data_IF_670771409985
#
_entry.id   IF_670771409985
#
_cell.length_a   1.000
_cell.length_b   1.000
_cell.length_c   1.000
_cell.angle_alpha   90.00
_cell.angle_beta   90.00
_cell.angle_gamma   90.00
#
_symmetry.space_group_name_H-M   'P 1'
#
loop_
_entity.id
_entity.type
_entity.pdbx_description
1 polymer ?
#
# COMPACT_ATOMS: atom_id res chain seq x y z
N UNK A 1 -19.63 -14.13 7.80
CA UNK A 1 -20.28 -13.10 7.35
C UNK A 1 -21.19 -13.28 6.80
N UNK A 2 -21.97 -12.62 7.00
CA UNK A 2 -23.29 -12.20 6.47
C UNK A 2 -23.53 -11.45 4.50
N UNK A 3 -23.18 -11.91 3.96
CA UNK A 3 -23.52 -11.21 2.35
C UNK A 3 -24.68 -10.89 2.61
N UNK A 4 -25.35 -10.00 3.00
CA UNK A 4 -26.78 -9.29 2.42
C UNK A 4 -26.38 -8.37 0.53
N UNK A 5 -27.52 -9.15 0.51
CA UNK A 5 -27.69 -8.92 -0.85
C UNK A 5 -28.32 -7.18 -1.51
N UNK A 6 -27.15 -6.48 -1.03
CA UNK A 6 -27.52 -5.38 -2.08
C UNK A 6 -28.32 -4.68 -2.85
N UNK A 7 -29.24 -5.80 -3.15
CA UNK A 7 -30.64 -5.90 -4.20
C UNK A 7 -31.52 -5.93 -3.30
N UNK A 8 -31.37 -6.53 -2.48
CA UNK A 8 -32.65 -6.90 -1.48
C UNK A 8 -33.11 -5.32 -0.74
N UNK A 9 -31.67 -4.80 -0.17
CA UNK A 9 -31.90 -3.21 0.21
C UNK A 9 -32.67 -2.10 -0.90
N UNK A 10 -31.95 -2.31 -1.99
CA UNK A 10 -32.23 -0.93 -2.86
C UNK A 10 -33.78 -1.71 -3.66
N UNK A 11 -34.22 -2.94 -3.07
CA UNK A 11 -35.65 -3.49 -3.88
C UNK A 11 -36.60 -1.82 -4.07
N UNK A 12 -37.23 -1.53 -3.26
CA UNK A 12 -38.07 -0.85 -2.82
C UNK A 12 -37.80 0.86 -3.56
N UNK A 13 -36.82 0.67 -4.08
CA UNK A 13 -36.11 2.30 -4.41
C UNK A 13 -36.63 2.66 -6.34
N UNK A 14 -36.75 3.91 -6.23
CA UNK A 14 -36.69 4.05 -7.89
C UNK A 14 -35.34 3.89 -8.79
N UNK A 15 -35.42 3.52 -10.11
CA UNK A 15 -34.41 2.95 -10.95
C UNK A 15 -33.45 3.88 -11.01
N UNK A 16 -34.14 5.61 -10.99
CA UNK A 16 -33.06 6.35 -10.27
C UNK A 16 -32.33 6.69 -9.52
N UNK A 17 -32.88 5.74 -7.84
CA UNK A 17 -32.09 5.78 -6.75
C UNK A 17 -31.34 4.81 -6.70
N UNK A 18 -31.64 3.46 -6.99
CA UNK A 18 -30.62 2.50 -7.09
C UNK A 18 -29.62 2.73 -7.77
N UNK A 19 -29.55 3.13 -9.17
CA UNK A 19 -28.28 4.22 -9.90
C UNK A 19 -27.58 5.04 -9.19
N UNK A 20 -28.01 5.52 -8.31
CA UNK A 20 -27.39 6.54 -8.01
C UNK A 20 -26.68 5.77 -6.78
N UNK A 21 -27.26 4.67 -5.96
CA UNK A 21 -27.00 3.62 -4.97
C UNK A 21 -25.39 3.19 -5.09
N UNK A 22 -25.94 2.21 -6.22
CA UNK A 22 -25.11 1.37 -7.49
C UNK A 22 -23.59 2.30 -7.41
N UNK A 23 -23.91 3.86 -8.10
CA UNK A 23 -22.58 4.28 -8.37
C UNK A 23 -21.95 4.70 -6.85
N UNK A 24 -22.74 4.95 -6.19
CA UNK A 24 -22.26 5.52 -5.26
C UNK A 24 -21.34 4.49 -4.15
N UNK A 25 -21.50 2.90 -4.54
CA UNK A 25 -21.21 1.84 -3.36
C UNK A 25 -19.84 1.66 -4.40
N UNK A 26 -20.12 1.70 -6.08
CA UNK A 26 -18.96 1.07 -7.16
C UNK A 26 -18.07 1.74 -6.95
N UNK A 27 -17.91 3.57 -7.35
CA UNK A 27 -17.26 4.48 -7.72
C UNK A 27 -16.44 5.17 -6.13
N UNK A 28 -17.66 5.61 -5.43
CA UNK A 28 -17.90 6.49 -4.40
C UNK A 28 -17.98 8.29 -5.25
N UNK A 29 -17.38 8.66 -4.03
CA UNK A 29 -17.30 10.27 -3.98
C UNK A 29 -18.40 11.33 -3.30
N UNK A 30 -18.21 12.64 -3.71
CA UNK A 30 -19.27 13.42 -3.35
C UNK A 30 -20.28 13.28 -4.02
N UNK A 31 -21.48 14.13 -2.91
CA UNK A 31 -22.74 14.33 -3.72
C UNK A 31 -22.80 14.99 -5.00
N UNK A 32 -21.69 15.78 -4.87
CA UNK A 32 -21.66 16.76 -6.23
C UNK A 32 -21.26 15.66 -7.36
N UNK A 33 -20.05 15.11 -7.43
CA UNK A 33 -19.84 14.49 -8.18
C UNK A 33 -20.98 13.50 -9.12
N UNK A 34 -21.08 12.74 -8.10
CA UNK A 34 -22.34 11.76 -8.17
C UNK A 34 -23.39 11.98 -9.33
N UNK A 35 -23.98 13.41 -8.37
CA UNK A 35 -24.97 14.23 -9.21
C UNK A 35 -24.46 14.80 -10.86
N UNK A 36 -23.35 15.42 -11.16
CA UNK A 36 -22.88 15.53 -12.36
C UNK A 36 -22.45 14.73 -13.10
N UNK A 37 -22.53 13.33 -12.87
CA UNK A 37 -22.75 11.87 -13.98
C UNK A 37 -23.56 11.63 -14.04
N UNK A 38 -24.77 10.95 -13.00
CA UNK A 38 -25.95 10.72 -13.58
C UNK A 38 -27.27 12.01 -13.87
N UNK A 39 -26.19 12.99 -14.38
CA UNK A 39 -27.21 14.35 -14.75
C UNK A 39 -28.69 14.15 -13.39
N UNK A 40 -27.96 14.19 -12.27
CA UNK A 40 -29.45 14.57 -11.25
C UNK A 40 -28.94 15.66 -10.23
N UNK A 41 -29.69 16.45 -9.54
CA UNK A 41 -29.55 17.59 -8.71
C UNK A 41 -29.21 16.80 -7.66
N UNK A 42 -27.79 17.67 -6.62
CA UNK A 42 -26.90 16.68 -5.35
C UNK A 42 -28.53 16.33 -4.52
N UNK A 43 -29.50 17.30 -4.42
CA UNK A 43 -30.01 16.67 -3.92
C UNK A 43 -31.25 15.59 -3.58
N UNK A 44 -30.80 15.38 -4.71
CA UNK A 44 -31.83 14.08 -5.49
C UNK A 44 -30.51 12.88 -5.08
N UNK A 45 -29.25 12.89 -4.52
CA UNK A 45 -28.23 12.18 -4.49
C UNK A 45 -28.43 11.68 -3.04
N UNK A 46 -28.45 13.09 -2.42
CA UNK A 46 -28.26 12.79 -0.95
C UNK A 46 -30.32 11.99 -0.15
N UNK A 47 -31.25 12.51 -1.15
CA UNK A 47 -32.58 11.65 -0.78
C UNK A 47 -32.03 10.20 -0.88
N UNK A 48 -31.21 9.74 -2.18
CA UNK A 48 -31.42 8.51 -2.38
C UNK A 48 -30.27 7.98 -1.31
N UNK A 49 -29.60 8.75 -0.77
CA UNK A 49 -28.53 7.76 0.16
C UNK A 49 -29.21 7.72 1.61
N UNK A 50 -30.10 8.86 1.35
CA UNK A 50 -31.07 8.56 3.39
C UNK A 50 -31.53 7.85 2.91
N UNK A 51 -32.06 7.39 1.94
CA UNK A 51 -33.11 6.62 2.13
C UNK A 51 -32.55 5.23 2.00
N UNK A 52 -31.53 4.94 1.53
CA UNK A 52 -30.28 3.52 1.24
C UNK A 52 -30.00 3.23 2.59
N UNK A 53 -29.58 4.43 3.40
CA UNK A 53 -28.99 4.04 5.02
C UNK A 53 -30.35 3.77 5.88
N UNK A 54 -31.46 4.41 5.74
CA UNK A 54 -32.82 3.96 6.49
C UNK A 54 -32.96 2.97 5.98
N UNK A 55 -33.21 2.35 4.71
CA UNK A 55 -32.99 0.62 4.66
C UNK A 55 -32.21 -0.22 5.06
N UNK A 56 -30.86 -0.30 4.85
CA UNK A 56 -29.99 -0.49 5.49
C UNK A 56 -29.96 -0.69 7.01
N UNK A 57 -30.26 0.23 7.74
CA UNK A 57 -30.69 0.16 9.03
C UNK A 57 -32.03 -0.91 9.60
N UNK A 58 -32.96 -0.77 8.95
CA UNK A 58 -34.11 -1.13 9.09
C UNK A 58 -33.60 -2.76 9.26
N UNK A 59 -32.98 -3.08 8.40
CA UNK A 59 -31.77 -4.80 8.07
C UNK A 59 -31.04 -4.76 8.96
N UNK A 60 -30.79 -3.85 10.43
CA UNK A 60 -29.86 -4.15 11.14
C UNK A 60 -28.24 -3.79 10.50
N UNK A 61 -28.30 -3.45 9.66
CA UNK A 61 -26.74 -2.79 8.84
C UNK A 61 -26.32 -1.03 9.43
N UNK A 62 -25.49 -1.30 10.26
CA UNK A 62 -24.81 0.00 11.01
C UNK A 62 -24.48 0.73 9.46
N UNK A 63 -25.28 2.34 9.61
CA UNK A 63 -24.79 3.01 8.71
C UNK A 63 -23.46 3.95 8.87
N UNK A 64 -22.82 4.02 9.96
CA UNK A 64 -21.82 4.29 9.97
C UNK A 64 -20.48 4.03 9.17
N UNK A 65 -20.30 2.69 8.50
CA UNK A 65 -19.80 1.88 7.30
C UNK A 65 -19.78 2.63 5.91
N UNK A 66 -21.11 3.36 5.72
CA UNK A 66 -21.10 4.06 4.58
C UNK A 66 -20.90 5.27 4.41
N UNK A 67 -20.60 6.03 5.49
CA UNK A 67 -19.96 7.68 6.03
C UNK A 67 -18.29 7.50 5.57
N UNK A 68 -18.15 6.29 5.91
CA UNK A 68 -16.30 6.58 5.91
C UNK A 68 -15.58 6.24 4.25
N UNK A 69 -15.60 7.32 3.37
CA UNK A 69 -14.21 7.84 2.93
C UNK A 69 -14.23 8.77 4.37
N UNK A 70 -13.15 7.83 5.18
CA UNK A 70 -12.44 8.75 5.80
C UNK A 70 -11.60 9.45 4.88
N UNK A 71 -11.11 10.31 4.06
CA UNK A 71 -10.11 11.33 3.80
C UNK A 71 -8.97 10.78 5.09
N UNK A 72 -7.51 10.83 4.69
CA UNK A 72 -6.56 10.08 4.91
C UNK A 72 -6.28 11.22 6.40
N UNK A 73 -7.12 11.88 6.94
CA UNK A 73 -7.16 12.70 7.91
C UNK A 73 -7.92 12.47 9.15
N UNK A 74 -7.49 12.27 10.37
CA UNK A 74 -7.82 12.35 11.66
C UNK A 74 -9.08 11.59 11.75
N UNK A 75 -9.24 10.64 12.47
CA UNK A 75 -10.16 10.54 13.54
C UNK A 75 -9.51 9.08 14.44
N UNK A 76 -8.91 9.62 15.27
CA UNK A 76 -8.81 8.53 16.66
C UNK A 76 -9.58 7.31 17.10
N UNK A 77 -9.18 6.32 16.90
CA UNK A 77 -9.89 4.99 16.72
C UNK A 77 -10.88 4.89 18.09
N UNK A 78 -12.49 5.04 18.42
CA UNK A 78 -12.65 4.57 19.32
C UNK A 78 -11.77 2.98 19.57
N UNK A 79 -11.14 2.68 20.82
CA UNK A 79 -10.84 1.71 21.17
C UNK A 79 -11.83 0.51 21.83
N UNK A 80 -12.58 -0.51 21.03
CA UNK A 80 -13.28 -1.88 20.77
C UNK A 80 -11.91 -2.36 21.53
N UNK A 81 -11.92 -2.16 23.06
CA UNK A 81 -10.33 -2.72 23.65
C UNK A 81 -10.71 -3.92 23.74
N UNK A 82 -10.32 -5.28 22.58
CA UNK A 82 -9.55 -6.49 22.26
C UNK A 82 -8.08 -6.38 23.53
N UNK A 83 -7.98 -7.28 24.26
CA UNK A 83 -7.19 -7.16 25.10
C UNK A 83 -5.85 -7.21 24.55
N UNK A 84 -4.96 -6.85 24.66
CA UNK A 84 -3.59 -6.89 24.11
C UNK A 84 -3.12 -8.02 23.90
N UNK A 85 -3.09 -9.09 24.65
CA UNK A 85 -2.95 -10.59 25.15
C UNK A 85 -3.48 -11.34 24.15
N UNK A 86 -4.78 -10.80 23.49
CA UNK A 86 -5.54 -11.60 22.73
C UNK A 86 -5.31 -11.51 21.43
N UNK A 87 -4.83 -10.48 21.00
CA UNK A 87 -4.03 -10.01 19.65
C UNK A 87 -2.71 -10.24 19.74
N UNK A 88 -1.89 -10.53 20.48
CA UNK A 88 -0.39 -11.11 20.62
C UNK A 88 -0.40 -12.35 20.09
N UNK A 89 -1.50 -13.39 21.06
CA UNK A 89 -1.93 -14.54 20.84
C UNK A 89 -2.41 -14.80 19.52
N UNK A 90 -3.19 -14.17 18.94
CA UNK A 90 -3.91 -14.23 17.72
C UNK A 90 -2.34 -14.36 16.56
N UNK A 91 -1.63 -13.10 16.82
CA UNK A 91 -0.01 -12.47 16.02
C UNK A 91 0.48 -14.34 16.27
N UNK A 92 0.90 -14.45 17.23
CA UNK A 92 1.83 -15.75 17.63
C UNK A 92 1.06 -17.27 16.84
N UNK A 93 -0.39 -17.11 17.01
CA UNK A 93 -0.58 -18.01 16.03
C UNK A 93 -1.14 -17.91 14.62
N UNK A 94 -0.98 -16.96 13.58
CA UNK A 94 -0.73 -16.42 12.22
C UNK A 94 1.07 -16.85 12.36
N UNK A 95 1.51 -16.37 12.87
CA UNK A 95 2.97 -16.24 12.25
C UNK A 95 3.16 -18.07 12.48
N UNK A 96 3.10 -19.07 13.92
CA UNK A 96 3.25 -20.48 13.39
C UNK A 96 2.86 -20.94 12.50
N UNK A 97 1.23 -20.52 11.80
CA UNK A 97 1.05 -21.72 10.76
C UNK A 97 1.12 -20.90 9.42
N UNK A 98 1.48 -19.58 9.39
CA UNK A 98 2.40 -18.49 7.70
C UNK A 98 3.85 -19.57 8.08
N UNK A 99 4.70 -20.00 9.30
CA UNK A 99 5.71 -20.74 9.20
C UNK A 99 5.63 -21.95 8.62
N UNK A 100 4.47 -22.59 9.57
CA UNK A 100 4.50 -23.94 8.92
C UNK A 100 3.93 -24.08 7.61
N UNK A 101 3.38 -23.10 6.85
CA UNK A 101 2.82 -23.35 5.44
C UNK A 101 3.54 -23.19 4.37
N UNK A 102 4.44 -22.12 5.01
CA UNK A 102 5.79 -21.31 3.92
C UNK A 102 6.85 -23.29 3.91
N UNK A 103 7.02 -23.53 5.69
CA UNK A 103 8.29 -24.55 5.43
C UNK A 103 7.40 -26.04 4.61
N UNK A 104 6.54 -26.22 4.72
CA UNK A 104 5.71 -27.78 3.88
C UNK A 104 5.97 -27.10 2.25
N UNK A 105 5.53 -26.08 2.39
CA UNK A 105 5.59 -25.39 0.23
C UNK A 105 7.48 -25.52 0.04
N UNK A 106 8.29 -25.29 1.02
CA UNK A 106 9.67 -25.34 0.56
C UNK A 106 9.68 -26.64 0.57
N UNK A 107 9.64 -27.42 1.50
CA UNK A 107 10.27 -28.97 1.49
C UNK A 107 9.27 -29.60 0.38
N UNK A 108 8.01 -29.34 -0.20
CA UNK A 108 7.18 -30.10 -1.31
C UNK A 108 8.48 -29.55 -2.95
N UNK A 109 8.34 -28.15 -2.90
CA UNK A 109 9.32 -27.90 -3.70
C UNK A 109 10.54 -28.34 -4.20
N UNK A 110 11.31 -28.46 -2.58
CA UNK A 110 12.27 -28.45 -2.77
C UNK A 110 12.64 -30.60 -3.08
N UNK A 111 11.49 -31.15 -2.52
CA UNK A 111 11.90 -32.62 -2.93
C UNK A 111 11.15 -33.22 -4.33
N UNK A 112 10.32 -31.64 -4.92
CA UNK A 112 10.08 -32.31 -6.55
C UNK A 112 11.29 -31.58 -7.47
N UNK A 113 12.15 -30.42 -6.90
CA UNK A 113 13.29 -30.11 -7.58
C UNK A 113 14.34 -31.30 -7.86
N UNK A 114 14.61 -31.98 -6.46
CA UNK A 114 15.24 -33.07 -6.29
C UNK A 114 14.97 -34.29 -6.96
N UNK A 115 14.00 -34.93 -6.75
CA UNK A 115 13.09 -35.70 -7.45
C UNK A 115 13.28 -35.85 -9.11
N UNK A 116 12.74 -34.19 -9.66
CA UNK A 116 13.22 -34.15 -11.17
C UNK A 116 14.95 -33.91 -11.35
N UNK A 117 15.81 -34.00 -10.66
CA UNK A 117 16.96 -33.75 -10.99
C UNK A 117 17.64 -35.43 -11.07
N UNK A 118 17.43 -36.08 -9.72
CA UNK A 118 17.39 -37.24 -9.66
C UNK A 118 16.70 -38.22 -10.98
N UNK A 119 15.50 -37.70 -10.77
CA UNK A 119 14.92 -38.60 -12.44
C UNK A 119 15.93 -38.37 -13.79
N UNK A 120 16.16 -36.75 -13.96
CA UNK A 120 16.79 -36.44 -15.14
C UNK A 120 18.53 -37.19 -14.95
N UNK A 121 19.11 -36.89 -13.75
CA UNK A 121 20.24 -37.96 -13.39
C UNK A 121 20.23 -39.28 -14.05
N UNK A 122 19.61 -39.75 -13.51
CA UNK A 122 19.37 -41.26 -14.05
C UNK A 122 18.60 -41.89 -15.37
N UNK A 123 18.28 -40.98 -16.05
CA UNK A 123 17.75 -41.09 -17.43
C UNK A 123 19.21 -40.52 -18.37
N UNK A 124 20.31 -39.74 -17.76
CA UNK A 124 21.23 -39.43 -18.35
C UNK A 124 22.02 -40.47 -18.22
N UNK A 125 22.36 -41.09 -17.08
CA UNK A 125 23.07 -42.63 -16.85
C UNK A 125 22.61 -43.42 -17.70
N UNK A 126 21.15 -43.58 -17.77
CA UNK A 126 21.11 -45.07 -18.18
C UNK A 126 21.29 -44.90 -19.96
N UNK A 127 21.53 -43.33 -20.63
CA UNK A 127 21.77 -43.20 -22.00
C UNK A 127 23.17 -43.52 -21.40
N UNK A 128 24.12 -43.35 -20.81
CA UNK A 128 25.59 -43.49 -20.58
C UNK A 128 26.73 -44.55 -20.37
N UNK A 129 25.86 -45.71 -20.80
CA UNK A 129 26.08 -47.14 -20.06
C UNK A 129 26.82 -47.22 -21.74
N UNK A 130 26.80 -46.75 -22.91
CA UNK A 130 27.26 -46.73 -24.30
C UNK A 130 28.34 -45.41 -24.63
N UNK A 131 29.37 -45.77 -24.78
CA UNK A 131 30.80 -44.61 -25.40
C UNK A 131 31.11 -44.03 -24.96
N UNK A 132 32.93 -43.73 -25.13
CA UNK A 132 33.65 -43.05 -23.90
C UNK A 132 33.87 -41.65 -24.68
N UNK A 133 32.72 -41.11 -25.49
CA UNK A 133 33.36 -40.02 -26.49
C UNK A 133 32.37 -38.57 -25.07
N UNK A 134 31.62 -38.97 -24.35
CA UNK A 134 30.55 -38.31 -23.52
C UNK A 134 31.94 -37.32 -22.61
N UNK A 135 32.79 -37.47 -22.32
CA UNK A 135 33.77 -36.62 -21.18
C UNK A 135 34.55 -35.41 -22.20
N UNK A 136 34.57 -35.26 -23.10
CA UNK A 136 35.16 -34.17 -23.53
C UNK A 136 34.55 -32.69 -24.51
N UNK A 137 32.97 -33.35 -24.69
CA UNK A 137 31.75 -32.65 -24.64
C UNK A 137 31.48 -32.19 -23.24
N UNK A 138 31.62 -32.19 -21.82
CA UNK A 138 31.24 -32.15 -20.87
C UNK A 138 32.27 -30.96 -20.25
N UNK A 139 33.42 -31.00 -20.57
CA UNK A 139 34.55 -30.43 -20.18
C UNK A 139 34.57 -29.41 -21.18
N UNK A 140 33.59 -28.84 -22.30
CA UNK A 140 33.99 -27.67 -22.87
C UNK A 140 32.57 -27.36 -22.56
N UNK A 141 31.36 -27.82 -21.93
CA UNK A 141 30.15 -27.23 -21.15
C UNK A 141 30.51 -26.56 -20.25
N UNK A 142 31.30 -26.96 -19.59
CA UNK A 142 31.76 -26.67 -18.16
C UNK A 142 32.65 -25.29 -18.27
N UNK A 143 33.59 -25.35 -19.34
CA UNK A 143 34.09 -23.98 -19.87
C UNK A 143 33.61 -23.06 -20.50
N UNK A 144 32.35 -23.60 -21.13
CA UNK A 144 31.32 -22.17 -21.20
C UNK A 144 30.80 -21.98 -20.33
N UNK A 145 29.91 -22.29 -19.29
CA UNK A 145 29.22 -22.18 -18.02
C UNK A 145 30.60 -21.23 -17.43
N UNK A 146 31.54 -21.49 -16.80
CA UNK A 146 32.41 -20.65 -16.24
C UNK A 146 33.28 -19.46 -16.91
N UNK A 147 32.97 -19.34 -18.25
CA UNK A 147 33.10 -18.55 -19.28
C UNK A 147 32.03 -17.33 -19.12
N UNK A 148 30.93 -17.67 -19.21
CA UNK A 148 29.71 -17.27 -18.91
C UNK A 148 29.62 -16.77 -17.23
N UNK A 149 30.01 -17.64 -16.31
CA UNK A 149 29.84 -16.97 -15.22
C UNK A 149 30.65 -16.14 -14.76
N UNK A 150 31.99 -15.94 -15.17
CA UNK A 150 32.79 -14.91 -15.30
C UNK A 150 32.68 -13.74 -15.90
N UNK A 151 31.72 -13.39 -17.23
CA UNK A 151 31.32 -12.31 -17.60
C UNK A 151 30.09 -12.00 -16.86
N UNK A 152 29.23 -12.42 -15.98
CA UNK A 152 28.07 -12.37 -15.80
C UNK A 152 28.48 -11.44 -14.13
N UNK A 153 29.67 -12.29 -13.46
CA UNK A 153 30.43 -11.57 -12.15
C UNK A 153 30.57 -10.05 -12.91
N UNK A 154 31.14 -10.04 -14.08
CA UNK A 154 32.16 -8.83 -14.24
C UNK A 154 31.01 -7.43 -14.40
N UNK A 155 30.05 -8.03 -14.94
CA UNK A 155 29.04 -6.98 -15.24
C UNK A 155 28.12 -6.79 -13.84
N UNK A 156 28.47 -7.69 -13.20
CA UNK A 156 27.81 -7.59 -11.69
C UNK A 156 28.66 -6.07 -11.17
N UNK A 157 30.03 -6.37 -11.83
CA UNK A 157 31.31 -5.93 -10.47
C UNK A 157 31.05 -4.24 -11.15
N UNK A 158 30.80 -4.27 -12.28
CA UNK A 158 30.73 -2.79 -13.27
C UNK A 158 29.51 -2.41 -12.90
N UNK A 159 28.29 -2.82 -12.25
CA UNK A 159 27.21 -2.09 -12.02
C UNK A 159 27.00 -1.87 -10.78
N UNK A 160 27.93 -2.47 -9.58
CA UNK A 160 28.05 -2.34 -8.20
C UNK A 160 28.85 -1.12 -8.65
N UNK A 161 30.32 -0.07 -9.30
CA UNK A 161 30.76 0.61 -9.25
C UNK A 161 30.43 1.26 -9.81
N UNK A 162 29.00 1.51 -10.70
CA UNK A 162 28.42 2.84 -11.53
C UNK A 162 27.39 3.21 -10.06
N UNK A 163 26.86 1.69 -9.50
CA UNK A 163 26.44 2.50 -8.62
C UNK A 163 27.06 2.91 -7.19
N UNK A 164 28.32 2.76 -7.06
CA UNK A 164 29.27 3.38 -6.07
C UNK A 164 29.16 4.98 -6.48
N UNK A 165 29.70 5.21 -7.88
CA UNK A 165 29.38 6.03 -8.19
C UNK A 165 28.65 7.11 -8.05
N UNK A 166 27.48 6.78 -8.36
CA UNK A 166 26.18 7.42 -8.50
C UNK A 166 25.65 7.48 -6.73
N UNK A 167 25.90 7.04 -5.78
CA UNK A 167 26.50 7.20 -4.66
C UNK A 167 27.15 8.41 -3.88
N UNK A 168 28.42 8.19 -4.60
CA UNK A 168 29.61 8.92 -4.55
C UNK A 168 28.90 10.45 -5.10
N UNK A 169 28.46 10.45 -5.54
CA UNK A 169 27.95 11.67 -6.68
C UNK A 169 26.50 12.41 -5.73
N UNK A 170 25.88 11.38 -5.12
CA UNK A 170 24.74 11.94 -4.02
C UNK A 170 25.97 12.44 -2.20
N UNK A 171 26.27 11.82 -2.26
CA UNK A 171 26.84 12.13 -1.31
C UNK A 171 28.42 13.05 -1.06
N UNK A 172 28.44 14.09 -2.09
CA UNK A 172 28.97 15.51 -2.43
C UNK A 172 28.55 16.17 -1.40
N UNK A 173 29.07 16.87 -0.44
CA UNK A 173 28.72 17.57 0.59
C UNK A 173 28.05 18.56 -0.24
N UNK A 174 27.14 19.30 -0.27
CA UNK A 174 26.00 20.65 -0.40
C UNK A 174 26.59 21.23 0.42
N UNK A 175 28.00 22.15 -0.29
CA UNK A 175 28.62 23.08 -0.50
C UNK A 175 28.01 24.55 -1.64
N UNK A 176 26.65 24.99 -0.54
CA UNK A 176 26.38 26.20 -0.55
C UNK A 176 26.58 26.90 -1.62
N UNK A 177 25.82 27.06 -2.62
CA UNK A 177 26.05 27.98 -3.61
C UNK A 177 24.69 28.74 -3.01
N UNK A 178 24.98 30.12 -2.26
CA UNK A 178 23.95 31.00 -1.52
C UNK A 178 22.68 31.24 -2.04
N UNK A 179 21.54 30.87 -1.26
CA UNK A 179 20.50 31.99 -1.60
C UNK A 179 20.31 31.90 0.84
N UNK A 180 20.49 33.65 0.99
CA UNK A 180 20.88 34.03 2.12
C UNK A 180 19.37 34.03 2.96
N UNK A 181 19.65 33.12 3.97
CA UNK A 181 18.77 33.13 5.25
C UNK A 181 19.37 33.14 6.24
N UNK A 182 20.90 33.34 6.36
CA UNK A 182 21.42 33.31 7.87
C UNK A 182 20.14 33.98 8.61
N UNK A 183 20.48 32.77 10.02
CA UNK A 183 19.48 33.05 11.20
C UNK A 183 20.76 33.85 11.96
N UNK A 184 20.73 35.50 11.63
CA UNK A 184 21.42 36.12 12.32
C UNK A 184 20.30 36.35 13.34
N UNK A 185 20.85 35.92 14.62
CA UNK A 185 20.68 36.49 16.13
C UNK A 185 20.75 38.21 16.25
N UNK A 186 19.58 38.53 15.46
CA UNK A 186 19.26 40.28 16.10
C UNK A 186 18.11 40.58 16.41
N UNK A 187 17.95 40.62 16.87
CA UNK A 187 17.08 41.92 17.46
C UNK A 187 15.63 42.44 17.20
N UNK A 188 14.82 41.72 17.71
CA UNK A 188 13.21 42.71 17.91
C UNK A 188 13.18 44.08 17.54
N UNK A 189 13.19 44.42 16.23
CA UNK A 189 12.30 45.65 16.00
C UNK A 189 10.86 44.99 15.61
N UNK A 190 10.35 46.04 16.49
CA UNK A 190 8.75 45.82 16.38
C UNK A 190 8.22 46.95 15.15
N UNK A 191 8.09 46.41 13.80
CA UNK A 191 7.06 46.99 13.07
C UNK A 191 6.06 45.94 12.35
N UNK A 192 4.99 45.79 13.29
CA UNK A 192 3.33 45.78 12.76
C UNK A 192 3.04 45.49 11.12
N UNK A 193 3.50 44.62 10.93
CA UNK A 193 2.31 43.74 10.18
C UNK A 193 1.92 42.46 10.40
N UNK A 194 0.47 41.67 10.76
CA UNK A 194 0.42 40.09 10.28
C UNK A 194 0.86 40.03 8.79
N UNK A 195 1.67 38.68 8.68
CA UNK A 195 1.13 38.51 7.15
C UNK A 195 -0.51 38.05 6.58
N UNK A 196 -0.92 38.63 5.41
CA UNK A 196 -1.87 38.81 4.94
C UNK A 196 -2.80 37.92 4.57
N UNK A 197 -2.41 36.12 5.45
CA UNK A 197 -3.71 34.99 5.24
C UNK A 197 -3.69 35.51 7.15
N UNK A 198 -3.68 35.78 7.63
CA UNK A 198 -3.96 36.04 9.01
C UNK A 198 -4.42 37.21 9.63
N UNK A 199 -4.69 38.32 8.82
CA UNK A 199 -5.38 39.21 8.46
C UNK A 199 -6.74 38.82 8.31
N UNK A 200 -7.59 39.41 9.49
CA UNK A 200 -9.16 39.00 9.51
C UNK A 200 -9.53 37.52 9.96
N UNK A 201 -8.60 36.92 10.87
CA UNK A 201 -8.52 35.53 11.17
C UNK A 201 -9.50 36.22 12.85
N UNK A 202 -10.71 35.55 13.37
CA UNK A 202 -11.13 36.19 14.53
C UNK A 202 -10.59 35.41 15.78
N UNK A 203 -9.73 34.52 15.10
CA UNK A 203 -9.40 33.90 16.17
C UNK A 203 -7.76 34.13 16.69
N UNK A 204 -7.31 35.24 16.15
CA UNK A 204 -6.11 35.62 16.64
C UNK A 204 -6.13 36.39 18.01
N UNK A 205 -7.28 37.60 17.80
CA UNK A 205 -7.85 38.27 18.72
C UNK A 205 -8.36 37.51 20.19
N UNK A 206 -8.71 36.46 19.98
CA UNK A 206 -8.68 35.22 21.06
C UNK A 206 -7.38 35.01 21.56
N UNK A 207 -6.45 34.14 20.71
CA UNK A 207 -5.43 33.78 20.98
C UNK A 207 -3.83 34.81 21.37
N UNK A 208 -4.25 36.24 21.09
CA UNK A 208 -3.43 37.26 21.39
C UNK A 208 -3.56 37.82 22.93
N UNK A 209 -5.32 37.63 23.72
CA UNK A 209 -5.37 37.85 25.03
C UNK A 209 -4.26 37.17 25.91
N UNK A 210 -3.86 37.62 26.28
CA UNK A 210 -2.69 37.10 27.61
C UNK A 210 -3.90 36.46 28.60
N UNK A 211 -3.84 35.36 29.35
CA UNK A 211 -4.58 34.83 30.12
C UNK A 211 -4.14 35.66 31.42
N UNK A 212 -5.64 36.30 31.90
CA UNK A 212 -5.46 37.16 33.45
C UNK A 212 -5.06 35.97 34.43
N UNK A 213 -4.13 35.58 35.15
CA UNK A 213 -4.05 34.49 36.32
C UNK A 213 -5.26 35.06 37.49
#
# INVERSE_FOLDING_TARGET
MAGYDLKEIISNLTDTEKRIIETYIQKGGSAKEIASMLNVSERTVYKALYKYRKAALEMGIDPSNFYLRKTVVSSAPQKQSISPDVIEEMKEQLLAEITRIIEESIQKSLRGVLEEILSEQKASLSLRKDEPKNMALQESQLEYVFLRLSETLEKLNANIEKLNQKIDKLDVPRQSSGNSSAWSQETYTVETSLPSFVQGNPWIDILSRPRVP
#
